data_IF_136204922017
#
_entry.id   IF_136204922017
#
_cell.length_a   1.000
_cell.length_b   1.000
_cell.length_c   1.000
_cell.angle_alpha   90.00
_cell.angle_beta   90.00
_cell.angle_gamma   90.00
#
_symmetry.space_group_name_H-M   'P 1'
#
loop_
_entity.id
_entity.type
_entity.pdbx_description
1 polymer ?
#
# COMPACT_ATOMS: atom_id res chain seq x y z
N UNK A 1 -14.71 36.69 -26.71
CA UNK A 1 -16.29 35.94 -25.55
C UNK A 1 -16.91 35.04 -26.24
N UNK A 2 -16.51 34.01 -26.33
CA UNK A 2 -17.61 32.61 -27.48
C UNK A 2 -17.78 31.84 -26.74
N UNK A 3 -19.00 31.66 -26.54
CA UNK A 3 -19.69 30.41 -25.49
C UNK A 3 -19.40 29.32 -26.38
N UNK A 4 -18.77 28.02 -25.33
CA UNK A 4 -19.22 26.76 -26.02
C UNK A 4 -20.28 25.76 -26.43
N UNK A 5 -20.20 25.15 -27.31
CA UNK A 5 -21.72 24.46 -27.91
C UNK A 5 -22.32 23.27 -26.56
N UNK A 6 -23.26 23.68 -27.18
CA UNK A 6 -23.94 21.94 -25.91
C UNK A 6 -23.73 20.73 -26.18
N UNK A 7 -23.59 19.96 -25.24
CA UNK A 7 -23.40 18.79 -24.93
C UNK A 7 -24.48 18.03 -25.16
N UNK A 8 -24.68 17.20 -26.28
CA UNK A 8 -26.13 16.92 -26.58
C UNK A 8 -26.03 15.15 -25.82
N UNK A 9 -26.96 14.86 -25.09
CA UNK A 9 -27.08 13.72 -24.07
C UNK A 9 -28.01 12.99 -25.25
N UNK A 10 -27.27 11.46 -25.44
CA UNK A 10 -27.65 10.49 -26.22
C UNK A 10 -27.00 9.24 -25.54
N UNK A 11 -28.13 8.54 -24.47
CA UNK A 11 -28.02 6.94 -24.02
C UNK A 11 -27.80 6.02 -25.05
N UNK A 12 -26.93 5.37 -25.05
CA UNK A 12 -27.04 3.80 -25.84
C UNK A 12 -26.61 2.57 -24.87
N UNK A 13 -27.99 2.28 -24.72
CA UNK A 13 -27.96 0.75 -23.69
C UNK A 13 -27.58 -0.19 -24.32
N UNK A 14 -26.86 -0.90 -23.38
CA UNK A 14 -26.78 -2.54 -22.98
C UNK A 14 -27.03 -3.64 -24.68
N UNK A 15 -26.42 -4.05 -25.37
CA UNK A 15 -26.69 -4.96 -26.28
C UNK A 15 -26.87 -6.51 -25.38
N UNK A 16 -28.02 -6.47 -25.04
CA UNK A 16 -28.29 -7.83 -24.41
C UNK A 16 -27.83 -9.17 -25.79
N UNK A 17 -27.32 -10.39 -25.01
CA UNK A 17 -27.40 -11.71 -25.33
C UNK A 17 -28.30 -12.08 -25.84
N UNK A 18 -28.36 -12.53 -26.69
CA UNK A 18 -29.45 -13.83 -27.19
C UNK A 18 -28.41 -14.17 -28.36
N UNK A 19 -28.73 -15.84 -28.15
CA UNK A 19 -28.62 -16.62 -29.23
C UNK A 19 -28.29 -17.75 -28.23
N UNK A 20 -29.56 -18.58 -28.64
CA UNK A 20 -30.14 -20.37 -27.92
C UNK A 20 -29.35 -21.30 -28.37
N UNK A 21 -29.63 -22.42 -27.54
CA UNK A 21 -29.97 -23.14 -27.30
C UNK A 21 -29.01 -24.87 -28.60
N UNK A 22 -28.53 -25.58 -28.76
CA UNK A 22 -29.16 -27.09 -28.84
C UNK A 22 -27.77 -28.37 -28.60
N UNK A 23 -28.27 -28.80 -28.06
CA UNK A 23 -27.28 -30.45 -27.54
C UNK A 23 -26.50 -31.28 -28.41
N UNK A 24 -25.79 -31.63 -28.03
CA UNK A 24 -24.84 -32.39 -29.23
C UNK A 24 -23.41 -32.84 -28.54
N UNK A 25 -23.69 -34.20 -28.65
CA UNK A 25 -22.86 -35.49 -27.99
C UNK A 25 -21.62 -35.50 -29.37
N UNK A 26 -20.30 -35.76 -29.00
CA UNK A 26 -19.16 -36.57 -30.01
C UNK A 26 -17.91 -35.86 -30.24
N UNK A 27 -16.94 -35.85 -29.94
CA UNK A 27 -15.68 -36.79 -30.77
C UNK A 27 -15.14 -35.36 -31.16
N UNK A 28 -13.71 -35.39 -30.19
CA UNK A 28 -12.47 -35.38 -30.38
C UNK A 28 -11.88 -34.52 -31.69
N UNK A 29 -11.25 -33.11 -30.90
CA UNK A 29 -10.01 -32.83 -31.77
C UNK A 29 -9.18 -31.74 -30.45
N UNK A 30 -7.73 -32.01 -30.98
CA UNK A 30 -7.00 -31.00 -29.94
C UNK A 30 -6.78 -30.89 -28.58
N UNK A 31 -5.66 -31.25 -28.55
CA UNK A 31 -4.95 -31.51 -26.89
C UNK A 31 -4.21 -29.61 -26.67
N UNK A 32 -5.31 -28.34 -26.85
CA UNK A 32 -4.60 -27.28 -27.03
C UNK A 32 -3.39 -27.62 -25.32
N UNK A 33 -2.10 -27.90 -25.58
CA UNK A 33 -0.91 -27.52 -24.89
C UNK A 33 -1.64 -26.26 -23.85
N UNK A 34 -1.80 -26.37 -22.58
CA UNK A 34 -2.41 -25.88 -22.00
C UNK A 34 -0.85 -25.18 -21.45
N UNK A 35 -0.95 -23.71 -21.47
CA UNK A 35 0.13 -23.08 -21.22
C UNK A 35 0.53 -23.32 -19.55
N UNK A 36 1.46 -23.82 -19.76
CA UNK A 36 2.30 -24.26 -18.17
C UNK A 36 2.14 -22.56 -17.68
N UNK A 37 1.05 -22.59 -16.60
CA UNK A 37 1.08 -21.33 -15.69
C UNK A 37 2.67 -20.90 -15.29
N UNK A 38 3.11 -20.10 -15.88
CA UNK A 38 4.20 -19.26 -15.20
C UNK A 38 4.95 -19.55 -13.99
N UNK A 39 5.38 -20.47 -13.09
CA UNK A 39 6.09 -20.32 -11.80
C UNK A 39 5.60 -18.84 -11.55
N UNK A 40 5.30 -18.40 -10.58
CA UNK A 40 5.71 -16.96 -9.92
C UNK A 40 6.94 -16.74 -9.64
N UNK A 41 7.54 -15.74 -10.79
CA UNK A 41 9.12 -15.12 -10.64
C UNK A 41 8.97 -15.05 -8.72
N UNK A 42 10.02 -15.80 -8.15
CA UNK A 42 10.80 -15.80 -6.77
C UNK A 42 11.54 -14.15 -6.63
N UNK A 43 10.86 -13.50 -6.72
CA UNK A 43 11.59 -12.33 -6.93
C UNK A 43 12.34 -12.28 -5.21
N UNK A 44 13.67 -12.43 -5.10
CA UNK A 44 13.79 -12.26 -3.18
C UNK A 44 13.96 -11.46 -3.02
N UNK A 45 13.38 -10.05 -2.20
CA UNK A 45 13.42 -8.93 -1.64
C UNK A 45 14.93 -8.27 -0.76
N UNK A 46 15.87 -8.70 -1.46
CA UNK A 46 17.60 -8.35 -0.30
C UNK A 46 17.42 -6.62 -0.64
N UNK A 47 17.40 -6.03 0.46
CA UNK A 47 17.73 -4.54 0.55
C UNK A 47 19.36 -4.66 0.12
N UNK A 48 20.11 -5.65 0.06
CA UNK A 48 21.71 -5.45 -0.41
C UNK A 48 21.74 -5.68 -1.86
N UNK A 49 20.82 -5.84 -2.64
CA UNK A 49 20.70 -6.38 -3.86
C UNK A 49 20.41 -4.88 -4.65
N UNK A 50 21.15 -4.10 -5.12
CA UNK A 50 21.05 -2.77 -6.10
C UNK A 50 19.80 -3.09 -6.92
N UNK A 51 19.48 -3.96 -7.90
CA UNK A 51 18.09 -3.62 -7.97
C UNK A 51 16.39 -3.57 -7.88
N UNK A 52 17.13 -4.55 -6.20
CA UNK A 52 15.93 -4.35 -4.94
C UNK A 52 15.51 -3.09 -4.87
N UNK A 53 17.03 -2.73 -4.44
CA UNK A 53 17.05 -1.33 -3.91
C UNK A 53 16.11 0.18 -5.24
N UNK A 54 16.73 -0.02 -6.17
CA UNK A 54 16.04 0.72 -7.22
C UNK A 54 14.78 0.06 -7.52
N UNK A 55 14.24 -0.73 -6.97
CA UNK A 55 12.96 -1.03 -7.01
C UNK A 55 11.76 -0.77 -5.98
N UNK A 56 12.76 -0.13 -5.19
CA UNK A 56 11.94 -0.03 -3.56
C UNK A 56 11.91 1.52 -3.57
N UNK A 57 12.79 1.95 -3.77
CA UNK A 57 13.20 3.54 -4.11
C UNK A 57 12.23 4.01 -5.14
N UNK A 58 12.11 3.21 -6.99
CA UNK A 58 10.81 3.66 -7.00
C UNK A 58 9.25 3.70 -6.81
N UNK A 59 9.34 2.42 -6.32
CA UNK A 59 7.72 2.11 -5.25
C UNK A 59 7.82 3.07 -4.15
N UNK A 60 8.85 3.53 -3.56
CA UNK A 60 8.53 4.96 -2.73
C UNK A 60 8.14 6.19 -3.21
N UNK A 61 9.05 6.50 -4.25
CA UNK A 61 8.69 7.74 -5.12
C UNK A 61 7.38 7.62 -5.37
N UNK A 62 6.92 6.76 -6.51
CA UNK A 62 5.39 6.24 -7.04
C UNK A 62 4.77 7.08 -5.70
N UNK A 63 4.95 6.09 -4.68
CA UNK A 63 3.85 6.70 -3.24
C UNK A 63 4.11 8.34 -3.27
N UNK A 64 4.76 9.18 -3.13
CA UNK A 64 5.40 10.58 -3.14
C UNK A 64 4.50 11.17 -4.10
N UNK A 65 5.12 10.72 -5.37
CA UNK A 65 3.88 11.31 -6.72
C UNK A 65 2.50 11.29 -6.43
N UNK A 66 1.75 10.36 -6.21
CA UNK A 66 0.06 10.07 -6.29
C UNK A 66 -0.45 9.96 -4.85
N UNK A 67 -0.15 10.80 -3.61
CA UNK A 67 -0.50 10.72 -2.53
C UNK A 67 -2.13 10.49 -2.29
N UNK A 68 -3.02 10.59 -3.76
CA UNK A 68 -4.16 10.62 -3.03
C UNK A 68 -4.26 8.90 -3.62
N UNK A 69 -4.06 8.53 -4.35
CA UNK A 69 -3.86 7.04 -4.78
C UNK A 69 -3.54 6.09 -3.68
N UNK A 70 -1.81 6.99 -3.00
CA UNK A 70 -1.76 6.27 -2.15
C UNK A 70 -2.38 6.04 -0.72
N UNK A 71 -2.79 7.41 -0.62
CA UNK A 71 -3.97 7.46 0.84
C UNK A 71 -4.83 5.90 0.16
N UNK A 72 -5.41 5.69 -0.81
CA UNK A 72 -6.42 4.80 -0.97
C UNK A 72 -5.66 3.43 -1.01
N UNK A 73 -4.71 3.24 -1.59
CA UNK A 73 -3.42 2.08 -1.20
C UNK A 73 -3.27 1.80 0.13
N UNK A 74 -3.27 2.43 1.09
CA UNK A 74 -3.30 2.40 2.73
C UNK A 74 -4.35 2.42 3.35
N UNK A 75 -5.60 3.06 2.73
CA UNK A 75 -6.80 2.72 3.57
C UNK A 75 -7.16 1.28 3.70
N UNK A 76 -7.14 1.71 5.27
CA UNK A 76 -7.96 0.29 5.84
C UNK A 76 -9.42 -0.19 5.41
N UNK A 77 -10.18 -0.76 4.71
CA UNK A 77 -11.55 -1.17 4.54
C UNK A 77 -12.21 -1.50 5.76
N UNK A 78 -11.80 -1.88 6.85
CA UNK A 78 -12.38 -1.84 8.04
C UNK A 78 -13.32 -0.59 8.65
N UNK A 79 -12.33 0.63 8.32
CA UNK A 79 -13.18 1.87 8.89
C UNK A 79 -14.38 2.62 7.94
N UNK A 80 -14.13 1.65 6.28
CA UNK A 80 -15.41 2.45 5.74
C UNK A 80 -16.46 1.23 5.86
N UNK A 81 -16.20 0.14 6.32
CA UNK A 81 -16.94 -1.11 6.74
C UNK A 81 -18.10 -0.73 7.59
N UNK A 82 -17.62 0.52 8.79
CA UNK A 82 -18.44 1.25 9.62
C UNK A 82 -19.53 2.06 8.55
N UNK A 83 -19.19 2.50 7.92
CA UNK A 83 -19.80 3.41 6.90
C UNK A 83 -21.00 2.57 5.58
N UNK A 84 -20.26 2.03 4.68
CA UNK A 84 -21.07 1.41 4.16
C UNK A 84 -21.28 -0.43 3.89
N UNK A 85 -22.28 -1.14 4.59
CA UNK A 85 -21.74 -2.68 4.55
C UNK A 85 -22.03 -3.46 3.40
N UNK A 86 -21.84 -2.40 1.63
CA UNK A 86 -21.95 -3.00 0.52
C UNK A 86 -20.76 -3.55 -0.17
N UNK A 87 -19.42 -2.14 0.11
CA UNK A 87 -18.58 -1.89 -0.93
C UNK A 87 -17.74 -2.87 -0.64
N UNK A 88 -17.05 -3.80 0.15
CA UNK A 88 -15.80 -4.55 0.22
C UNK A 88 -14.92 -5.36 -0.78
N UNK A 89 -15.88 -5.92 -2.04
CA UNK A 89 -14.88 -6.47 -3.21
C UNK A 89 -15.06 -5.57 -4.04
N UNK A 90 -16.18 -4.57 -4.02
CA UNK A 90 -15.94 -3.51 -4.92
C UNK A 90 -14.43 -2.56 -5.16
N UNK A 91 -14.15 -2.27 -3.43
CA UNK A 91 -12.75 -1.69 -3.03
C UNK A 91 -12.03 -2.61 -3.33
N UNK A 92 -11.92 -4.16 -2.90
CA UNK A 92 -11.25 -5.04 -3.44
C UNK A 92 -10.19 -4.89 -4.76
N UNK A 93 -11.28 -4.94 -5.73
CA UNK A 93 -11.10 -4.68 -7.05
C UNK A 93 -10.24 -3.37 -7.44
N UNK A 94 -10.70 -2.27 -7.26
CA UNK A 94 -10.24 -1.21 -7.18
C UNK A 94 -8.99 -1.04 -6.58
N UNK A 95 -8.65 -1.56 -5.46
CA UNK A 95 -7.56 -1.33 -4.62
C UNK A 95 -5.97 -2.29 -5.61
N UNK A 96 -6.56 -3.38 -6.37
CA UNK A 96 -5.93 -3.92 -7.56
C UNK A 96 -5.57 -3.48 -8.27
N UNK A 97 -6.43 -2.24 -9.02
CA UNK A 97 -5.80 -1.14 -9.99
C UNK A 97 -4.91 -0.37 -9.70
N UNK A 98 -5.10 -0.09 -8.56
CA UNK A 98 -3.76 0.61 -8.10
C UNK A 98 -2.91 0.17 -7.71
N UNK A 99 -2.62 -1.14 -7.12
CA UNK A 99 -1.21 -1.90 -7.34
C UNK A 99 -0.75 -2.53 -8.41
N UNK A 100 -2.00 -2.17 -9.40
CA UNK A 100 -1.28 -2.33 -11.00
C UNK A 100 -0.65 -1.51 -11.73
N UNK A 101 -1.06 -0.06 -11.00
CA UNK A 101 -0.49 1.11 -11.32
C UNK A 101 0.89 1.34 -11.08
N UNK A 102 1.17 0.38 -9.45
CA UNK A 102 2.45 0.95 -8.75
C UNK A 102 3.08 0.01 -9.75
N UNK A 103 2.41 -1.38 -9.77
CA UNK A 103 3.47 -2.23 -10.74
C UNK A 103 4.43 -1.84 -12.07
N UNK A 104 2.90 -1.34 -13.00
CA UNK A 104 3.78 -0.62 -14.28
C UNK A 104 4.46 0.47 -14.14
N UNK A 105 4.17 1.00 -12.90
CA UNK A 105 5.66 2.47 -12.62
C UNK A 105 7.29 1.89 -12.22
N UNK A 106 6.93 0.43 -11.57
CA UNK A 106 8.07 -0.13 -10.79
C UNK A 106 9.14 -1.17 -12.35
N UNK A 107 8.18 -1.79 -12.54
CA UNK A 107 8.65 -2.79 -13.44
C UNK A 107 8.67 -2.60 -15.23
N UNK A 108 8.24 -1.56 -15.37
CA UNK A 108 8.29 -1.33 -16.93
C UNK A 108 9.24 -1.07 -17.54
N UNK A 109 10.25 -0.15 -16.69
CA UNK A 109 11.53 0.08 -16.99
C UNK A 109 12.50 -0.35 -16.01
N UNK A 110 12.60 -1.12 -15.61
CA UNK A 110 13.48 -2.22 -14.46
C UNK A 110 14.45 -2.42 -15.50
N UNK A 111 15.80 -1.89 -14.57
CA UNK A 111 17.01 -2.17 -14.42
C UNK A 111 17.60 -3.57 -14.93
N UNK A 112 17.05 -4.82 -14.87
CA UNK A 112 16.83 -5.72 -15.19
C UNK A 112 16.04 -6.65 -16.45
N UNK A 113 16.66 -6.61 -17.58
CA UNK A 113 16.74 -7.01 -19.06
C UNK A 113 15.36 -8.18 -18.58
N UNK A 114 15.34 -9.25 -17.69
CA UNK A 114 14.72 -10.22 -17.98
C UNK A 114 13.40 -9.86 -16.91
N UNK A 115 13.46 -9.00 -16.13
CA UNK A 115 12.64 -8.88 -14.87
C UNK A 115 11.60 -8.06 -16.04
N UNK A 116 12.19 -7.16 -16.93
CA UNK A 116 11.07 -6.38 -17.45
C UNK A 116 10.19 -7.32 -18.38
N UNK A 117 11.25 -8.30 -19.30
CA UNK A 117 10.79 -9.59 -20.02
C UNK A 117 9.40 -10.32 -19.47
N UNK A 118 9.38 -10.30 -18.09
CA UNK A 118 8.64 -11.17 -17.73
C UNK A 118 7.59 -10.71 -17.10
N UNK A 119 7.86 -9.21 -16.34
CA UNK A 119 6.60 -8.54 -16.41
C UNK A 119 5.86 -7.99 -17.73
N UNK A 120 6.23 -7.88 -18.97
CA UNK A 120 5.87 -7.83 -20.45
C UNK A 120 4.86 -9.26 -20.50
N UNK A 121 5.04 -10.02 -20.31
CA UNK A 121 4.60 -11.38 -20.00
C UNK A 121 3.46 -11.51 -19.76
N UNK A 122 3.70 -11.39 -18.11
CA UNK A 122 2.59 -11.98 -17.42
C UNK A 122 2.77 -10.39 -16.25
N UNK A 123 2.04 -9.24 -16.34
CA UNK A 123 1.55 -8.47 -15.52
C UNK A 123 1.39 -8.23 -14.31
N UNK A 124 -0.06 -8.82 -14.39
CA UNK A 124 -0.79 -10.09 -13.05
C UNK A 124 -0.27 -10.11 -11.91
N UNK A 125 0.94 -11.16 -12.15
CA UNK A 125 1.77 -11.91 -11.33
C UNK A 125 2.31 -10.89 -9.95
N UNK A 126 2.86 -9.65 -11.13
CA UNK A 126 3.96 -8.60 -10.30
C UNK A 126 2.90 -7.76 -8.99
N UNK A 127 1.48 -7.80 -9.31
CA UNK A 127 0.68 -7.17 -8.11
C UNK A 127 1.51 -7.64 -6.68
N UNK A 128 1.20 -9.61 -6.78
CA UNK A 128 1.59 -9.99 -5.13
C UNK A 128 3.04 -9.77 -5.16
N UNK A 129 4.19 -9.70 -5.81
CA UNK A 129 5.48 -8.96 -5.78
C UNK A 129 5.53 -7.81 -4.84
N UNK A 130 4.74 -7.12 -5.62
CA UNK A 130 4.18 -5.21 -4.89
C UNK A 130 3.67 -5.76 -3.39
N UNK A 131 2.81 -6.54 -3.43
CA UNK A 131 1.69 -6.20 -1.79
C UNK A 131 2.86 -7.30 -1.18
N UNK A 132 3.90 -8.06 -1.26
CA UNK A 132 4.64 -8.97 -0.68
C UNK A 132 5.57 -8.22 0.16
N UNK A 133 6.24 -6.71 -0.84
CA UNK A 133 7.12 -5.94 -0.55
C UNK A 133 7.08 -5.14 0.54
N UNK A 134 5.73 -4.52 0.19
CA UNK A 134 4.84 -3.70 0.94
C UNK A 134 4.44 -4.28 2.74
N UNK A 135 4.13 -5.11 2.82
CA UNK A 135 4.08 -5.98 4.10
C UNK A 135 5.66 -6.44 4.73
N UNK A 136 6.10 -6.86 3.63
CA UNK A 136 7.84 -6.80 4.41
C UNK A 136 8.40 -4.98 5.11
N UNK A 137 7.99 -3.92 3.89
CA UNK A 137 8.50 -2.86 4.49
C UNK A 137 7.59 -2.37 5.74
N UNK A 138 6.51 -2.89 6.18
CA UNK A 138 5.75 -2.65 7.07
C UNK A 138 6.16 -3.55 8.31
N UNK A 139 6.70 -4.24 8.24
CA UNK A 139 7.55 -4.95 9.42
C UNK A 139 8.89 -4.63 10.02
N UNK A 140 9.80 -3.69 8.78
CA UNK A 140 11.01 -3.53 8.87
C UNK A 140 10.25 -2.29 9.91
N UNK A 141 9.15 -1.34 9.30
CA UNK A 141 9.36 -0.04 9.83
C UNK A 141 8.57 -0.14 11.34
N UNK A 142 7.71 -1.19 11.45
CA UNK A 142 7.52 -1.00 12.78
C UNK A 142 8.70 -2.16 13.75
N UNK A 143 9.73 -2.59 13.46
CA UNK A 143 10.86 -2.62 14.15
C UNK A 143 11.87 -1.57 14.24
N UNK A 144 11.62 -0.90 13.46
CA UNK A 144 12.38 0.60 13.39
C UNK A 144 11.74 1.55 14.55
N UNK A 145 10.09 1.31 14.37
CA UNK A 145 9.78 2.13 15.31
C UNK A 145 9.55 1.63 16.95
N UNK A 146 9.80 0.38 17.28
CA UNK A 146 9.79 -0.33 18.40
C UNK A 146 11.44 0.15 18.95
N UNK A 147 12.81 0.49 18.08
CA UNK A 147 13.66 1.30 18.56
C UNK A 147 13.35 2.30 19.29
N UNK A 148 12.51 3.39 18.28
CA UNK A 148 12.47 4.49 19.16
C UNK A 148 11.44 4.70 19.97
N UNK A 149 10.68 3.60 20.79
CA UNK A 149 10.02 3.96 21.76
C UNK A 149 8.45 4.44 21.44
N UNK A 150 7.80 4.17 22.90
CA UNK A 150 6.81 5.04 23.13
C UNK A 150 6.81 6.99 23.03
N UNK A 151 8.30 7.36 23.07
CA UNK A 151 8.55 8.83 23.21
C UNK A 151 8.70 9.17 22.15
N UNK A 152 9.06 8.39 21.00
CA UNK A 152 9.50 8.45 19.23
C UNK A 152 8.30 8.38 18.52
N UNK A 153 7.34 7.47 18.85
CA UNK A 153 6.30 7.09 18.90
C UNK A 153 5.07 8.04 18.45
N UNK A 154 5.12 8.22 16.77
CA UNK A 154 3.66 9.64 16.47
C UNK A 154 4.64 11.53 16.31
N UNK A 155 5.84 11.01 16.61
CA UNK A 155 6.95 12.53 16.59
C UNK A 155 7.36 12.16 15.35
N UNK A 156 6.89 13.24 14.64
CA UNK A 156 7.63 13.75 13.29
C UNK A 156 9.35 13.66 12.87
N UNK A 157 10.22 13.11 12.08
CA UNK A 157 10.99 13.39 11.34
C UNK A 157 12.35 14.47 11.56
N UNK A 158 11.45 15.87 11.99
CA UNK A 158 12.16 16.88 12.01
C UNK A 158 11.77 17.27 13.45
N UNK A 159 10.42 16.66 14.64
CA UNK A 159 10.64 16.53 15.87
C UNK A 159 11.94 15.51 16.47
N UNK A 160 12.02 14.91 15.55
CA UNK A 160 13.15 13.27 16.09
C UNK A 160 14.66 14.12 16.19
N UNK A 161 14.54 14.88 15.17
CA UNK A 161 16.38 15.30 14.86
C UNK A 161 16.33 16.29 15.87
N UNK A 162 15.44 17.16 16.23
CA UNK A 162 15.81 18.30 17.58
C UNK A 162 16.29 17.68 18.89
N UNK A 163 15.56 16.08 19.35
CA UNK A 163 16.03 15.78 20.41
C UNK A 163 17.25 15.01 20.21
N UNK A 164 18.67 15.22 20.60
CA UNK A 164 19.98 14.90 20.02
C UNK A 164 20.19 12.92 20.68
N UNK A 165 19.18 12.66 21.58
CA UNK A 165 19.15 11.25 21.59
C UNK A 165 18.45 10.42 20.71
N UNK A 166 17.15 11.10 20.41
CA UNK A 166 16.76 10.64 18.99
C UNK A 166 16.83 10.74 17.70
N UNK A 167 17.98 11.85 17.44
CA UNK A 167 18.53 11.85 16.56
C UNK A 167 19.57 10.98 15.91
N UNK A 168 20.38 10.21 17.24
CA UNK A 168 21.20 9.81 17.23
C UNK A 168 20.84 8.03 17.18
N UNK A 169 19.47 7.86 17.62
CA UNK A 169 19.05 6.79 17.14
C UNK A 169 18.65 6.70 15.60
N UNK A 170 17.51 7.74 14.68
CA UNK A 170 17.14 7.89 13.92
C UNK A 170 18.29 7.73 12.50
N UNK A 171 19.28 8.46 13.00
CA UNK A 171 20.41 8.29 12.01
C UNK A 171 21.26 7.07 11.82
N UNK A 172 20.92 6.19 13.00
CA UNK A 172 21.39 4.62 12.69
C UNK A 172 19.93 3.74 11.98
N UNK A 173 19.27 4.81 12.03
CA UNK A 173 17.74 3.73 11.96
C UNK A 173 17.94 3.71 10.10
N UNK A 174 18.18 5.11 9.63
CA UNK A 174 17.98 5.66 8.13
C UNK A 174 19.18 4.78 7.38
N UNK A 175 20.42 4.77 8.10
CA UNK A 175 21.42 3.91 7.76
C UNK A 175 21.54 2.97 7.52
N UNK A 176 20.46 1.81 8.08
CA UNK A 176 20.29 0.38 7.85
C UNK A 176 18.93 0.69 6.94
N UNK A 177 17.96 1.74 7.16
CA UNK A 177 16.80 1.64 6.60
C UNK A 177 16.14 2.79 5.91
N UNK A 178 17.16 2.65 4.42
CA UNK A 178 17.01 4.35 4.38
C UNK A 178 15.21 5.00 3.82
N UNK A 179 14.41 3.85 3.76
CA UNK A 179 13.32 4.32 2.93
C UNK A 179 12.46 5.09 4.76
N UNK A 180 12.76 4.36 5.56
CA UNK A 180 11.96 4.67 7.23
C UNK A 180 11.33 6.40 6.92
N UNK A 181 12.10 7.49 6.76
CA UNK A 181 11.67 8.36 6.52
C UNK A 181 10.56 8.83 5.88
N UNK A 182 10.61 8.15 4.88
CA UNK A 182 8.95 8.38 3.38
C UNK A 182 8.10 7.38 4.01
N UNK A 183 8.29 6.16 4.43
CA UNK A 183 6.97 5.33 5.24
C UNK A 183 6.58 6.09 6.19
N UNK A 184 7.58 6.41 7.09
CA UNK A 184 7.03 7.55 8.41
C UNK A 184 6.11 8.73 7.96
N UNK A 185 6.48 9.51 6.87
CA UNK A 185 5.37 10.03 6.32
C UNK A 185 4.11 9.69 5.42
N UNK A 186 3.99 8.51 5.42
CA UNK A 186 2.50 7.99 4.75
C UNK A 186 2.14 6.68 6.18
N UNK A 187 2.55 6.07 7.33
CA UNK A 187 2.09 5.54 8.17
C UNK A 187 1.82 5.61 9.46
N UNK A 188 2.78 7.17 9.29
CA UNK A 188 3.00 7.79 11.54
C UNK A 188 1.74 7.60 11.98
N UNK A 189 0.62 7.88 11.42
CA UNK A 189 -0.69 8.20 11.81
C UNK A 189 -1.86 7.40 11.57
N UNK A 190 -1.54 6.15 11.25
CA UNK A 190 -2.48 5.14 10.65
C UNK A 190 -2.12 4.05 11.48
N UNK A 191 -2.80 3.98 12.30
CA UNK A 191 -3.14 2.29 13.62
C UNK A 191 -2.94 1.19 12.92
N UNK A 192 -3.58 1.12 11.44
CA UNK A 192 -2.92 -0.62 10.80
C UNK A 192 -1.87 -0.42 10.39
N UNK A 193 -0.93 0.58 10.25
CA UNK A 193 0.42 0.23 9.67
C UNK A 193 1.92 0.57 10.70
N UNK A 194 1.12 1.92 12.40
CA UNK A 194 2.00 1.59 13.62
C UNK A 194 1.25 1.84 14.07
N UNK A 195 1.76 0.39 14.48
CA UNK A 195 1.14 -0.46 15.33
C UNK A 195 1.33 0.40 17.37
N UNK A 196 2.69 1.25 17.27
CA UNK A 196 3.07 1.79 18.49
C UNK A 196 1.98 2.83 18.97
N UNK A 197 1.65 3.59 17.72
CA UNK A 197 0.71 4.42 17.78
C UNK A 197 -0.96 4.02 18.42
N UNK A 198 -1.05 3.10 18.13
CA UNK A 198 -2.65 2.37 18.38
C UNK A 198 -2.19 1.50 19.87
N UNK A 199 -1.41 1.89 20.24
CA UNK A 199 -0.64 1.24 22.03
C UNK A 199 -1.00 2.71 22.70
N UNK A 200 -0.51 3.93 22.51
CA UNK A 200 -1.62 5.17 23.05
C UNK A 200 -2.89 5.52 23.09
N UNK A 201 -3.87 4.52 24.31
CA UNK A 201 -5.32 4.72 24.36
C UNK A 201 -5.28 5.96 24.28
N UNK A 202 -6.72 6.54 23.28
CA UNK A 202 -7.15 7.90 22.88
C UNK A 202 -7.86 7.85 24.20
N UNK A 203 -8.60 6.81 25.26
CA UNK A 203 -9.25 6.98 26.10
C UNK A 203 -8.48 7.38 27.49
N UNK A 204 -7.13 7.40 27.40
CA UNK A 204 -6.28 8.42 28.96
C UNK A 204 -6.28 9.61 28.55
N UNK A 205 -7.78 9.88 28.93
CA UNK A 205 -7.56 11.37 29.19
C UNK A 205 -6.78 11.73 30.32
N UNK A 206 -5.12 11.92 29.87
CA UNK A 206 -4.92 12.55 30.76
C UNK A 206 -5.38 13.59 31.46
N UNK A 207 -6.01 14.83 30.46
CA UNK A 207 -6.13 15.99 31.25
C UNK A 207 -7.15 15.57 32.44
N UNK A 208 -8.08 14.27 32.57
CA UNK A 208 -8.93 14.30 33.60
C UNK A 208 -7.91 13.48 34.54
N UNK A 209 -6.98 12.68 34.54
CA UNK A 209 -5.98 12.58 35.58
C UNK A 209 -5.17 13.43 36.12
N UNK A 210 -5.14 14.54 35.53
CA UNK A 210 -4.59 15.62 35.88
C UNK A 210 -5.06 16.36 37.09
N UNK A 211 -6.60 16.68 36.60
CA UNK A 211 -6.96 17.61 37.31
C UNK A 211 -7.75 16.81 38.65
N UNK A 212 -7.99 15.31 38.60
CA UNK A 212 -8.07 14.65 39.94
C UNK A 212 -6.92 14.87 40.94
N UNK A 213 -5.59 14.89 40.13
CA UNK A 213 -4.27 14.90 41.01
C UNK A 213 -4.42 16.51 41.85
N UNK A 214 -4.46 18.02 41.20
CA UNK A 214 -4.69 18.81 41.70
C UNK A 214 -6.16 19.20 42.44
N UNK A 215 -7.16 18.36 42.59
CA UNK A 215 -8.73 18.59 42.95
C UNK A 215 -8.31 17.76 44.44
N UNK A 216 -7.69 17.41 45.02
CA UNK A 216 -7.65 16.93 46.61
C UNK A 216 -8.75 16.21 46.88
N UNK A 217 -8.99 14.95 46.74
CA UNK A 217 -9.82 14.50 47.99
C UNK A 217 -9.36 13.38 48.61
N UNK A 218 -8.53 13.58 49.60
CA UNK A 218 -8.25 12.52 50.80
C UNK A 218 -9.75 12.42 51.23
N UNK A 219 -9.95 11.64 51.95
CA UNK A 219 -11.74 10.72 52.42
C UNK A 219 -11.67 9.47 52.42
#
# INVERSE_FOLDING_TARGET
MTDPPPIDASGQANQLFSLSSTCGRGHDCGSTSATRAGKIPKIRWDDKDPNVRARTTWLISWCKTYPDTRIKLFSDSHQDVVNEGWRRQQMSAQKEVYYQQVVDAVFTHDHDVHIRHLYSQYPSLFIKLIKNRFQSLHKKYNEANKTLGSTGAGLTSAELQERPDMKKLLDKIVANFPWWEDLHGFWRTNPSYNMVFSTADPRQDFAASAQRYFSGQQG
#
